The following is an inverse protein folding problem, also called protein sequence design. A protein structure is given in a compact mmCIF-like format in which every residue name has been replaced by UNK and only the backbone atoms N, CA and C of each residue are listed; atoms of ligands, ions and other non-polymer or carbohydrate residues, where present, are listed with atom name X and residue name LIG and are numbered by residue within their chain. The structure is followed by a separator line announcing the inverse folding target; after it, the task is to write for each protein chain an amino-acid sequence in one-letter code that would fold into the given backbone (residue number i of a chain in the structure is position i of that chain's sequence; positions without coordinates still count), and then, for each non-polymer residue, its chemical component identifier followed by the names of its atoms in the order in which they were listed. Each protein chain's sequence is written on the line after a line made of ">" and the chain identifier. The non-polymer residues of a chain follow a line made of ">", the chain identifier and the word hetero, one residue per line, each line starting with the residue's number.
data_IF_142084485519
#
_entry.id   IF_142084485519
#
_cell.length_a   1.000
_cell.length_b   1.000
_cell.length_c   1.000
_cell.angle_alpha   90.00
_cell.angle_beta   90.00
_cell.angle_gamma   90.00
#
_symmetry.space_group_name_H-M   'P 1'
#
loop_
_entity.id
_entity.type
_entity.pdbx_description
1 polymer ?
#
# COMPACT_ATOMS: atom_id res chain seq x y z
N UNK A 1 -8.85 38.98 51.39
CA UNK A 1 -7.66 37.67 51.48
C UNK A 1 -8.81 36.77 50.28
N UNK A 2 -10.19 36.27 50.54
CA UNK A 2 -11.38 35.15 50.21
C UNK A 2 -10.35 35.37 48.28
N UNK A 3 -10.96 35.99 47.83
CA UNK A 3 -10.88 36.70 46.22
C UNK A 3 -9.44 36.19 45.57
N UNK A 4 -8.22 36.42 46.08
CA UNK A 4 -6.83 36.18 45.87
C UNK A 4 -6.63 34.45 45.88
N UNK A 5 -7.23 33.61 46.73
CA UNK A 5 -7.28 32.51 47.73
C UNK A 5 -8.10 31.55 46.63
N UNK A 6 -9.19 32.26 45.80
CA UNK A 6 -10.36 31.35 44.98
C UNK A 6 -9.25 30.99 42.96
N UNK A 7 -8.64 32.33 43.15
CA UNK A 7 -7.87 32.69 42.10
C UNK A 7 -6.66 31.53 41.75
N UNK A 8 -5.60 31.26 43.16
CA UNK A 8 -4.82 30.67 43.12
C UNK A 8 -5.56 29.43 42.92
N UNK A 9 -6.35 28.37 43.56
CA UNK A 9 -6.93 27.59 43.57
C UNK A 9 -7.44 26.96 41.80
N UNK A 10 -8.11 28.04 41.22
CA UNK A 10 -8.42 27.84 40.13
C UNK A 10 -7.36 27.85 38.88
N UNK A 11 -6.59 28.16 38.68
CA UNK A 11 -5.23 28.43 38.02
C UNK A 11 -4.54 27.02 37.98
N UNK A 12 -4.28 26.57 39.89
CA UNK A 12 -3.72 25.47 39.41
C UNK A 12 -4.48 23.88 39.03
N UNK A 13 -5.85 24.45 39.40
CA UNK A 13 -6.95 23.12 38.48
C UNK A 13 -6.36 23.51 37.24
N UNK A 14 -6.50 24.33 35.91
CA UNK A 14 -6.12 24.86 34.71
C UNK A 14 -4.91 24.08 34.31
N UNK A 15 -3.83 24.25 35.23
CA UNK A 15 -2.77 23.83 34.76
C UNK A 15 -2.67 22.51 35.27
N UNK A 16 -3.11 21.78 36.56
CA UNK A 16 -2.81 20.42 36.05
C UNK A 16 -4.16 19.65 35.00
N UNK A 17 -5.07 20.06 34.52
CA UNK A 17 -5.77 19.42 33.60
C UNK A 17 -5.16 19.76 32.60
N UNK A 18 -4.47 20.65 32.14
CA UNK A 18 -3.53 20.53 30.99
C UNK A 18 -2.39 19.93 31.04
N UNK A 19 -1.84 19.89 31.71
CA UNK A 19 -0.74 18.72 32.11
C UNK A 19 -1.08 17.19 31.54
N UNK A 20 -2.60 17.03 32.36
CA UNK A 20 -3.05 15.81 32.07
C UNK A 20 -3.69 15.82 30.51
N UNK A 21 -4.13 16.54 29.81
CA UNK A 21 -4.66 16.29 28.28
C UNK A 21 -3.26 15.92 27.45
N UNK A 22 -2.46 16.82 27.86
CA UNK A 22 -0.98 16.94 26.95
C UNK A 22 -0.31 15.43 27.27
N UNK A 23 -0.18 14.61 28.99
CA UNK A 23 -0.40 13.37 28.85
C UNK A 23 -1.08 12.12 27.92
N UNK A 24 -2.28 12.49 28.02
CA UNK A 24 -3.47 11.90 26.98
C UNK A 24 -2.75 12.36 25.64
N UNK A 25 -2.54 13.33 25.30
CA UNK A 25 -2.33 13.77 23.46
C UNK A 25 -1.06 12.87 23.63
N UNK A 26 0.19 12.68 24.03
CA UNK A 26 1.23 12.02 24.20
C UNK A 26 0.96 10.55 24.11
N UNK A 27 0.35 9.89 25.08
CA UNK A 27 0.09 8.73 24.75
C UNK A 27 -0.46 8.26 23.24
N UNK A 28 -1.75 9.23 23.17
CA UNK A 28 -2.16 8.84 21.85
C UNK A 28 -1.50 9.08 20.75
N UNK A 29 -0.48 9.77 20.43
CA UNK A 29 0.62 10.01 19.66
C UNK A 29 1.53 8.73 19.55
N UNK A 30 1.86 8.53 20.43
CA UNK A 30 2.75 7.23 20.58
C UNK A 30 1.91 5.98 20.31
N UNK A 31 0.88 5.57 20.39
CA UNK A 31 0.08 4.68 19.80
C UNK A 31 -0.52 4.61 19.21
N UNK A 32 -0.74 6.10 18.13
CA UNK A 32 -1.08 6.02 16.65
C UNK A 32 0.65 6.09 15.96
N UNK A 33 1.54 5.83 16.56
CA UNK A 33 3.17 5.89 15.88
C UNK A 33 3.23 4.33 15.65
N UNK A 34 3.04 3.32 17.05
CA UNK A 34 3.20 1.98 17.42
C UNK A 34 2.17 1.69 16.22
N UNK A 35 1.05 1.88 15.96
CA UNK A 35 0.15 1.34 15.17
C UNK A 35 0.45 1.06 14.04
N UNK A 36 0.81 2.79 13.45
CA UNK A 36 1.21 2.56 12.42
C UNK A 36 2.42 1.89 11.64
N UNK A 37 3.33 1.84 12.43
CA UNK A 37 5.09 1.42 12.56
C UNK A 37 4.37 -0.55 12.06
N UNK A 38 3.24 -1.23 13.03
CA UNK A 38 3.37 -2.43 12.94
C UNK A 38 2.55 -2.41 11.07
N UNK A 39 1.56 -2.28 10.76
CA UNK A 39 0.88 -2.01 9.77
C UNK A 39 2.15 -1.82 8.73
N UNK A 40 3.06 -1.05 9.15
CA UNK A 40 3.93 -0.77 7.26
C UNK A 40 5.10 -2.05 7.55
N UNK A 41 4.96 -2.31 8.65
CA UNK A 41 5.92 -3.79 8.62
C UNK A 41 5.16 -5.29 8.24
N UNK A 42 3.94 -5.44 8.65
CA UNK A 42 2.65 -6.69 8.24
C UNK A 42 2.61 -6.05 6.72
N UNK A 43 2.07 -5.10 6.05
CA UNK A 43 2.57 -4.40 4.42
C UNK A 43 3.44 -5.10 4.03
N UNK A 44 5.02 -4.76 4.54
CA UNK A 44 5.93 -5.10 4.04
C UNK A 44 6.17 -6.77 3.45
N UNK A 45 5.79 -6.92 4.68
CA UNK A 45 5.65 -8.80 4.86
C UNK A 45 4.63 -9.08 3.83
N UNK A 46 3.45 -8.78 3.80
CA UNK A 46 2.31 -9.41 2.45
C UNK A 46 2.60 -9.53 1.48
N UNK A 47 3.52 -7.91 1.34
CA UNK A 47 3.68 -7.78 -0.08
C UNK A 47 5.42 -8.53 -0.72
N UNK A 48 5.81 -8.80 0.38
CA UNK A 48 7.18 -9.38 -0.07
C UNK A 48 6.27 -11.74 0.37
N UNK A 49 6.18 -11.87 0.84
CA UNK A 49 5.16 -12.75 0.36
C UNK A 49 4.24 -13.12 -0.72
N UNK A 50 3.15 -12.41 -1.49
CA UNK A 50 2.56 -12.42 -2.45
C UNK A 50 3.47 -12.31 -3.24
N UNK A 51 4.67 -11.57 -3.56
CA UNK A 51 5.12 -11.61 -4.44
C UNK A 51 6.17 -12.93 -4.62
N UNK A 52 6.54 -13.68 -3.71
CA UNK A 52 7.22 -14.70 -3.60
C UNK A 52 6.09 -16.16 -4.17
N UNK A 53 4.97 -15.79 -3.89
CA UNK A 53 3.79 -17.21 -4.18
C UNK A 53 3.90 -16.91 -5.53
N UNK A 54 3.57 -15.70 -6.13
CA UNK A 54 3.53 -15.42 -7.65
C UNK A 54 4.64 -15.69 -8.54
N UNK A 55 5.89 -15.44 -7.90
CA UNK A 55 7.32 -16.13 -8.42
C UNK A 55 6.61 -17.81 -8.59
N UNK A 56 6.62 -18.78 -7.36
CA UNK A 56 6.50 -19.99 -7.48
C UNK A 56 5.47 -20.44 -8.55
N UNK A 57 3.81 -19.57 -8.68
CA UNK A 57 3.18 -20.00 -9.59
C UNK A 57 3.78 -19.79 -10.83
N UNK A 58 4.64 -19.18 -11.16
CA UNK A 58 4.91 -18.51 -13.05
C UNK A 58 5.90 -19.62 -13.11
N UNK A 59 7.20 -19.96 -11.73
CA UNK A 59 8.29 -20.61 -12.36
C UNK A 59 7.35 -22.58 -12.23
N UNK A 60 6.41 -22.72 -11.58
CA UNK A 60 5.61 -23.70 -11.93
C UNK A 60 5.48 -24.19 -13.12
N UNK A 61 4.28 -23.19 -13.63
CA UNK A 61 3.87 -22.81 -14.98
C UNK A 61 4.89 -23.03 -16.08
N UNK A 62 5.85 -22.27 -16.13
CA UNK A 62 6.77 -22.57 -17.34
C UNK A 62 7.74 -23.74 -17.17
N UNK A 63 8.29 -24.40 -15.85
CA UNK A 63 8.56 -25.69 -15.77
C UNK A 63 7.76 -27.00 -16.27
N UNK A 64 6.09 -26.80 -16.88
CA UNK A 64 5.41 -27.53 -16.95
C UNK A 64 5.44 -27.53 -18.59
N UNK A 65 5.47 -27.08 -19.63
CA UNK A 65 5.38 -26.74 -20.88
C UNK A 65 3.60 -26.32 -20.92
N UNK A 66 3.21 -25.48 -19.98
CA UNK A 66 1.75 -25.39 -20.26
C UNK A 66 1.41 -24.60 -20.88
N UNK A 67 0.50 -24.73 -21.78
CA UNK A 67 -0.78 -24.09 -22.51
C UNK A 67 -1.62 -23.41 -21.51
N UNK A 68 -2.40 -22.22 -21.98
CA UNK A 68 -2.99 -21.29 -21.44
C UNK A 68 -4.08 -22.02 -20.06
N UNK A 69 -4.75 -22.82 -21.11
CA UNK A 69 -6.01 -23.69 -20.08
C UNK A 69 -5.59 -24.77 -18.96
N UNK A 70 -4.28 -24.64 -18.87
CA UNK A 70 -3.73 -25.50 -17.65
C UNK A 70 -3.26 -24.27 -16.34
N UNK A 71 -3.07 -23.07 -16.78
CA UNK A 71 -3.13 -22.39 -15.53
C UNK A 71 -4.18 -21.53 -14.90
N UNK A 72 -5.44 -21.74 -15.45
CA UNK A 72 -6.81 -21.45 -14.75
C UNK A 72 -7.00 -22.80 -14.23
N UNK A 73 -6.67 -24.07 -14.51
CA UNK A 73 -6.68 -25.07 -13.78
C UNK A 73 -6.13 -24.68 -12.32
N UNK A 74 -4.80 -24.31 -12.74
CA UNK A 74 -4.00 -24.44 -11.68
C UNK A 74 -4.38 -23.51 -10.39
N UNK A 75 -4.78 -22.39 -10.70
CA UNK A 75 -4.82 -21.22 -9.54
C UNK A 75 -6.67 -21.79 -9.19
N UNK A 76 -7.85 -22.52 -9.50
CA UNK A 76 -8.42 -23.27 -8.90
C UNK A 76 -7.89 -24.15 -8.23
N UNK A 77 -6.96 -25.06 -8.29
CA UNK A 77 -6.20 -26.18 -7.68
C UNK A 77 -5.78 -25.55 -6.16
N UNK A 78 -5.05 -24.29 -6.15
CA UNK A 78 -4.04 -23.38 -5.17
C UNK A 78 -5.34 -23.11 -4.63
N UNK A 79 -6.29 -22.51 -5.01
CA UNK A 79 -7.39 -21.78 -4.74
C UNK A 79 -8.15 -22.55 -3.54
N UNK A 80 -8.26 -24.11 -3.70
CA UNK A 80 -8.90 -24.95 -2.82
C UNK A 80 -7.76 -25.02 -1.68
N UNK A 81 -6.67 -25.60 -2.10
CA UNK A 81 -5.61 -26.42 -1.37
C UNK A 81 -5.39 -25.67 -0.40
N UNK A 82 -4.42 -24.09 -1.09
CA UNK A 82 -4.44 -22.95 0.14
C UNK A 82 -5.26 -22.86 0.67
N UNK A 83 -6.47 -22.54 0.59
CA UNK A 83 -8.08 -21.98 1.23
C UNK A 83 -8.06 -23.18 2.64
N UNK A 84 -8.01 -24.09 2.54
CA UNK A 84 -8.14 -25.29 3.23
C UNK A 84 -6.69 -25.03 4.20
N UNK A 85 -5.59 -24.95 3.75
CA UNK A 85 -4.72 -25.26 4.73
C UNK A 85 -4.12 -24.01 5.82
N UNK A 86 -4.56 -22.63 4.87
CA UNK A 86 -4.59 -21.52 5.57
C UNK A 86 -5.53 -20.33 5.58
N UNK A 87 -6.85 -20.56 4.89
CA UNK A 87 -8.00 -19.75 5.59
C UNK A 87 -8.01 -19.09 4.26
N UNK A 88 -7.99 -17.52 4.84
CA UNK A 88 -8.77 -16.20 3.99
C UNK A 88 -7.35 -15.78 3.04
N UNK A 89 -7.51 -15.30 2.21
CA UNK A 89 -6.75 -14.72 0.96
C UNK A 89 -6.29 -16.06 0.11
N UNK A 90 -6.57 -16.73 -0.19
CA UNK A 90 -6.07 -17.56 -1.33
C UNK A 90 -7.26 -17.62 -2.18
N UNK A 91 -8.24 -16.66 -2.56
CA UNK A 91 -9.32 -16.74 -3.46
C UNK A 91 -9.02 -16.93 -5.11
N UNK A 92 -9.26 -17.73 -5.74
CA UNK A 92 -8.75 -17.91 -7.55
C UNK A 92 -8.91 -16.37 -7.87
N UNK A 93 -9.29 -15.60 -7.69
CA UNK A 93 -9.31 -14.05 -8.12
C UNK A 93 -8.02 -13.50 -7.43
N UNK A 94 -7.40 -13.43 -6.05
CA UNK A 94 -6.41 -13.26 -5.55
C UNK A 94 -5.31 -13.91 -6.15
N UNK A 95 -5.33 -14.92 -6.60
CA UNK A 95 -3.77 -16.17 -6.95
C UNK A 95 -3.76 -15.60 -8.18
N UNK A 96 -4.50 -14.94 -9.11
CA UNK A 96 -4.42 -14.61 -10.30
C UNK A 96 -3.72 -13.06 -10.34
N UNK A 97 -4.31 -12.25 -9.14
CA UNK A 97 -3.39 -11.09 -8.90
C UNK A 97 -2.21 -11.28 -8.17
N UNK A 98 -1.73 -11.84 -7.63
CA UNK A 98 -0.67 -12.33 -6.81
C UNK A 98 0.06 -13.07 -7.79
N UNK A 99 -0.24 -14.13 -9.36
CA UNK A 99 0.72 -14.10 -10.39
C UNK A 99 0.62 -12.94 -11.28
N UNK A 100 -0.22 -12.43 -11.48
CA UNK A 100 -0.01 -10.65 -12.42
C UNK A 100 1.19 -10.02 -11.50
N UNK A 101 0.67 -9.82 -10.40
CA UNK A 101 1.77 -8.94 -9.65
C UNK A 101 3.55 -9.34 -9.89
N UNK A 102 3.97 -10.46 -10.06
CA UNK A 102 5.33 -11.18 -10.54
C UNK A 102 5.13 -10.72 -11.69
N UNK A 103 4.37 -11.24 -13.06
CA UNK A 103 5.01 -11.06 -13.81
C UNK A 103 5.35 -9.35 -14.60
N UNK A 104 4.08 -8.83 -13.38
CA UNK A 104 3.98 -6.97 -14.09
C UNK A 104 5.78 -6.42 -13.24
N UNK A 105 5.96 -7.31 -12.39
CA UNK A 105 7.21 -6.84 -11.44
C UNK A 105 7.88 -7.81 -11.49
N UNK A 106 9.08 -8.25 -12.32
CA UNK A 106 9.41 -9.55 -12.09
C UNK A 106 10.96 -9.51 -10.97
N UNK A 107 11.12 -7.74 -10.74
CA UNK A 107 12.39 -7.83 -9.92
C UNK A 107 12.22 -6.97 -8.60
N UNK A 108 12.10 -7.85 -7.27
CA UNK A 108 11.22 -7.33 -6.61
C UNK A 108 11.58 -6.31 -6.01
N UNK A 109 13.21 -5.35 -6.10
CA UNK A 109 13.56 -4.22 -5.57
C UNK A 109 13.14 -3.17 -6.31
N UNK A 110 12.17 -3.32 -7.70
CA UNK A 110 11.31 -2.29 -8.15
C UNK A 110 10.04 -2.06 -7.52
N UNK A 111 10.13 -2.80 -6.40
CA UNK A 111 8.71 -3.16 -5.63
C UNK A 111 8.66 -2.13 -4.56
N UNK A 112 7.60 -1.03 -4.21
CA UNK A 112 7.77 0.07 -3.48
C UNK A 112 7.55 -0.73 -2.16
N UNK A 113 8.06 -0.85 -1.23
CA UNK A 113 8.35 -0.56 0.42
C UNK A 113 7.07 0.36 1.22
N UNK A 114 6.46 1.49 0.20
CA UNK A 114 5.42 2.42 0.04
C UNK A 114 4.21 1.58 0.22
N UNK A 115 3.62 0.93 -0.74
CA UNK A 115 2.70 0.56 -1.06
C UNK A 115 2.18 -1.01 -0.18
N UNK A 116 1.24 -0.98 0.23
CA UNK A 116 0.41 -2.41 0.76
C UNK A 116 -0.42 -3.16 -0.33
N UNK A 117 -0.81 -4.71 -0.49
CA UNK A 117 -1.33 -5.10 -1.48
C UNK A 117 -2.38 -4.73 -1.97
N UNK A 118 -3.17 -3.98 -0.83
CA UNK A 118 -4.16 -3.27 -1.96
C UNK A 118 -3.96 -1.95 -2.59
N UNK A 119 -2.82 -1.40 -2.66
CA UNK A 119 -2.41 -0.34 -3.43
C UNK A 119 -2.29 -1.35 -4.84
N UNK A 120 -1.47 -2.28 -4.70
CA UNK A 120 -1.05 -2.99 -5.80
C UNK A 120 -2.00 -4.03 -6.50
N UNK A 121 -3.38 -4.81 -6.14
CA UNK A 121 -4.37 -5.26 -6.17
C UNK A 121 -5.45 -4.13 -6.86
N UNK A 122 -5.75 -2.82 -6.48
CA UNK A 122 -5.75 -1.72 -7.45
C UNK A 122 -5.09 -1.63 -8.88
N UNK A 123 -3.79 -1.28 -9.16
CA UNK A 123 -2.92 -1.18 -9.90
C UNK A 123 -2.74 -2.38 -10.84
N UNK A 124 -3.32 -3.30 -10.40
CA UNK A 124 -3.03 -4.58 -11.47
C UNK A 124 -4.46 -4.90 -11.86
N UNK A 125 -5.51 -3.99 -11.96
CA UNK A 125 -6.96 -3.61 -12.78
C UNK A 125 -6.46 -3.78 -14.43
N UNK A 126 -5.58 -2.31 -14.47
CA UNK A 126 -4.78 -1.66 -15.61
C UNK A 126 -3.99 -3.19 -16.29
N UNK A 127 -4.40 -3.48 -17.46
CA UNK A 127 -3.72 -4.27 -18.36
C UNK A 127 -2.34 -3.23 -18.88
N UNK A 128 -2.04 -2.02 -18.89
CA UNK A 128 -1.48 -0.83 -19.60
C UNK A 128 -0.30 -0.87 -18.86
N UNK A 129 0.64 -1.45 -19.55
CA UNK A 129 2.09 -1.15 -18.23
C UNK A 129 2.72 0.10 -18.10
N UNK A 130 2.06 1.16 -19.07
CA UNK A 130 2.39 2.08 -18.32
C UNK A 130 1.35 3.53 -17.42
N UNK A 131 0.02 3.02 -17.27
CA UNK A 131 -0.81 3.09 -16.46
C UNK A 131 -0.67 2.12 -14.83
N UNK A 132 0.18 1.02 -14.92
CA UNK A 132 0.59 0.45 -13.79
C UNK A 132 1.77 1.47 -13.61
N UNK A 133 2.75 1.54 -14.42
CA UNK A 133 3.99 2.65 -13.55
C UNK A 133 3.58 3.56 -12.97
N UNK A 134 2.45 4.74 -13.70
CA UNK A 134 2.23 5.70 -13.42
C UNK A 134 1.35 5.63 -11.95
N UNK A 135 0.86 4.78 -11.95
CA UNK A 135 -0.13 4.61 -10.65
C UNK A 135 1.21 4.11 -9.57
N UNK A 136 1.29 2.60 -9.54
CA UNK A 136 2.45 2.52 -8.57
C UNK A 136 3.41 4.30 -8.21
N UNK A 137 3.86 4.74 -9.01
CA UNK A 137 5.19 5.93 -8.87
C UNK A 137 3.69 7.01 -8.21
N UNK A 138 2.98 7.59 -8.61
CA UNK A 138 1.66 8.45 -8.21
C UNK A 138 1.47 8.29 -6.29
N UNK A 139 0.99 7.14 -6.46
CA UNK A 139 1.06 5.92 -4.98
C UNK A 139 1.84 6.44 -4.15
N UNK A 140 3.25 6.24 -4.39
CA UNK A 140 4.33 6.72 -3.52
C UNK A 140 4.25 8.07 -3.38
N UNK A 141 4.13 8.89 -4.05
CA UNK A 141 4.53 10.42 -4.47
C UNK A 141 3.29 11.15 -2.84
N UNK A 142 2.23 10.45 -3.12
CA UNK A 142 0.83 10.90 -1.93
C UNK A 142 0.91 10.78 -1.08
N UNK A 143 1.96 9.28 -0.74
CA UNK A 143 1.68 8.80 0.53
C UNK A 143 3.05 9.65 1.11
N UNK A 144 3.76 10.33 0.80
CA UNK A 144 4.96 10.88 0.60
C UNK A 144 4.46 12.04 1.46
N UNK A 145 3.44 12.80 0.42
CA UNK A 145 3.47 14.13 0.74
C UNK A 145 2.30 14.37 1.84
N UNK A 146 1.32 13.66 1.75
CA UNK A 146 0.17 13.58 2.76
C UNK A 146 0.40 12.68 4.28
N UNK A 147 1.60 12.69 4.19
CA UNK A 147 1.92 11.35 5.67
C UNK A 147 1.27 10.24 5.33
N UNK A 148 0.88 9.57 6.73
CA UNK A 148 0.28 8.02 6.33
C UNK A 148 -1.47 8.28 6.66
N UNK A 149 -1.95 9.33 5.99
CA UNK A 149 -3.26 9.50 5.78
C UNK A 149 -3.17 8.31 4.48
N UNK A 150 -3.98 7.12 4.68
CA UNK A 150 -4.47 6.15 3.74
C UNK A 150 -5.28 6.56 2.70
N UNK A 151 -4.97 7.27 1.69
CA UNK A 151 -5.85 7.78 0.72
C UNK A 151 -6.18 6.25 0.35
N UNK A 152 -7.37 5.96 -0.23
CA UNK A 152 -7.71 4.55 -0.94
C UNK A 152 -6.71 4.16 -2.31
N UNK A 153 -6.36 3.52 -2.91
CA UNK A 153 -6.04 3.44 -3.89
C UNK A 153 -6.90 3.68 -5.21
N UNK A 154 -8.02 3.41 -4.97
CA UNK A 154 -9.56 3.36 -5.82
C UNK A 154 -9.46 4.65 -6.25
N UNK A 155 -9.46 5.76 -4.80
CA UNK A 155 -9.14 7.28 -4.94
C UNK A 155 -8.45 7.86 -6.26
N UNK A 156 -7.19 7.42 -5.84
CA UNK A 156 -6.23 7.72 -6.72
C UNK A 156 -6.22 7.25 -8.13
N UNK A 157 -6.96 5.64 -8.72
CA UNK A 157 -6.94 5.42 -9.78
C UNK A 157 -7.99 5.57 -10.54
N UNK A 158 -8.71 6.09 -10.02
CA UNK A 158 -10.06 6.88 -10.53
C UNK A 158 -10.25 7.77 -10.72
N UNK A 159 -9.61 8.81 -10.02
CA UNK A 159 -9.22 10.28 -10.14
C UNK A 159 -8.27 10.15 -11.26
N UNK A 160 -7.45 9.73 -11.53
CA UNK A 160 -6.55 9.98 -12.79
C UNK A 160 -7.09 8.92 -13.80
N UNK A 161 -7.88 8.18 -14.02
CA UNK A 161 -8.49 7.59 -14.87
C UNK A 161 -9.45 8.48 -15.89
N UNK A 162 -10.06 9.55 -14.85
CA UNK A 162 -10.68 10.22 -15.05
C UNK A 162 -10.24 11.33 -16.61
N UNK A 163 -9.25 11.22 -15.72
CA UNK A 163 -8.12 12.85 -16.34
C UNK A 163 -7.25 12.53 -17.86
N UNK A 164 -6.92 11.24 -18.03
CA UNK A 164 -5.92 10.81 -18.13
C UNK A 164 -6.73 10.34 -20.16
N UNK A 165 -6.77 11.30 -21.42
CA UNK A 165 -7.25 10.83 -22.62
C UNK A 165 -6.40 10.16 -23.51
N UNK A 166 -4.68 10.60 -23.30
CA UNK A 166 -4.43 9.75 -24.13
C UNK A 166 -2.66 9.02 -24.02
N UNK A 167 -1.73 8.42 -24.43
CA UNK A 167 -0.97 7.55 -24.42
C UNK A 167 0.29 8.36 -23.99
N UNK A 168 0.81 9.38 -24.81
CA UNK A 168 1.69 10.20 -25.05
C UNK A 168 2.03 11.24 -23.62
N UNK A 169 0.79 12.13 -23.30
CA UNK A 169 0.46 12.41 -21.90
C UNK A 169 1.17 11.79 -20.39
N UNK A 170 0.47 10.75 -20.32
CA UNK A 170 0.81 10.00 -19.09
C UNK A 170 1.78 9.76 -19.33
N UNK A 171 2.78 9.18 -20.30
CA UNK A 171 4.17 9.21 -20.69
C UNK A 171 4.74 10.03 -20.63
N UNK A 172 4.47 11.28 -20.73
CA UNK A 172 5.53 12.77 -20.22
C UNK A 172 5.00 12.82 -19.00
N UNK A 173 3.84 12.72 -18.24
CA UNK A 173 3.93 12.59 -16.75
C UNK A 173 4.83 11.83 -16.07
N UNK A 174 4.65 10.62 -16.24
CA UNK A 174 5.13 9.67 -15.26
C UNK A 174 6.95 9.64 -15.73
N UNK A 175 7.40 10.16 -16.93
CA UNK A 175 8.69 10.54 -17.03
C UNK A 175 9.21 11.77 -16.00
N UNK A 176 8.08 12.92 -16.22
CA UNK A 176 8.35 13.97 -15.21
C UNK A 176 8.08 13.28 -13.61
N UNK A 177 7.83 12.19 -13.41
CA UNK A 177 7.62 12.02 -11.99
C UNK A 177 8.79 11.39 -11.42
N UNK A 178 9.06 10.54 -12.54
CA UNK A 178 10.83 9.80 -12.65
C UNK A 178 11.78 10.97 -12.44
N UNK A 179 11.99 11.70 -12.99
CA UNK A 179 12.73 12.82 -13.13
C UNK A 179 13.02 13.67 -11.36
N UNK A 180 12.00 14.07 -10.81
CA UNK A 180 11.53 14.59 -9.54
C UNK A 180 11.96 14.34 -8.54
N UNK A 181 12.76 12.59 -8.44
CA UNK A 181 13.34 12.12 -7.24
C UNK A 181 14.68 12.56 -7.28
N UNK A 182 14.59 12.42 -9.02
CA UNK A 182 17.07 12.46 -9.13
C UNK A 182 17.31 14.06 -8.15
N UNK A 183 15.97 14.81 -8.76
CA UNK A 183 16.82 16.31 -7.42
C UNK A 183 16.37 16.35 -6.19
N UNK A 184 15.96 15.46 -5.56
CA UNK A 184 15.70 14.86 -4.01
C UNK A 184 16.55 14.68 -3.15
N UNK A 185 17.11 13.94 -3.89
CA UNK A 185 18.16 13.15 -2.76
C UNK A 185 19.45 13.69 -3.42
N UNK A 186 19.92 15.29 -3.74
CA UNK A 186 20.81 15.79 -3.67
C UNK A 186 20.90 16.77 -2.56
#
# INVERSE_FOLDING_TARGET
>A
MKKQSKEIVSFAKVVANKNYKDLVSSIGELLAENRRRALQTVNEALVRTYWNIGRHIVEFEQKGNVRASYGDQLLVRLSKDLTVAYGKGFSRSNLFMIRQFYVRFPKFQTVSGKLSWSHYAEILKSDSELEIGFYAKQCELEKSKNGIQLQKPEDIVSRYQLYLPNRDELQRELEKLLGAEMDTES
#
